data_IF_042605493522
#
_entry.id   IF_042605493522
#
_cell.length_a   1.000
_cell.length_b   1.000
_cell.length_c   1.000
_cell.angle_alpha   90.00
_cell.angle_beta   90.00
_cell.angle_gamma   90.00
#
_symmetry.space_group_name_H-M   'P 1'
#
loop_
_entity.id
_entity.type
_entity.pdbx_description
1 polymer ?
#
# COMPACT_ATOMS: atom_id res chain seq x y z
N UNK A 1 4.52 -2.59 -16.35
CA UNK A 1 3.48 -2.61 -15.23
C UNK A 1 3.71 -2.19 -13.45
N UNK A 2 3.30 -1.39 -13.13
CA UNK A 2 3.93 -1.71 -11.73
C UNK A 2 3.21 -2.95 -10.94
N UNK A 3 3.98 -3.01 -10.05
CA UNK A 3 3.54 -4.22 -8.49
C UNK A 3 3.58 -3.82 -7.95
N UNK A 4 2.59 -3.19 -6.50
CA UNK A 4 2.57 -2.78 -5.70
C UNK A 4 2.08 -3.80 -4.52
N UNK A 5 2.80 -3.59 -3.24
CA UNK A 5 2.19 -4.78 -2.18
C UNK A 5 2.58 -6.47 -2.39
N UNK A 6 2.08 -7.03 -3.24
CA UNK A 6 2.19 -8.32 -3.58
C UNK A 6 2.78 -8.79 -4.62
N UNK A 7 4.28 -8.86 -3.87
CA UNK A 7 5.52 -9.70 -5.22
C UNK A 7 5.84 -10.70 -5.05
N UNK A 8 5.42 -11.71 -6.80
CA UNK A 8 6.09 -12.62 -6.69
C UNK A 8 7.44 -12.38 -7.35
N UNK A 9 8.37 -13.38 -6.90
CA UNK A 9 9.54 -13.59 -6.91
C UNK A 9 10.39 -14.82 -7.12
N UNK A 10 11.20 -14.78 -8.31
CA UNK A 10 12.07 -15.96 -8.90
C UNK A 10 13.63 -15.76 -9.26
N UNK A 11 14.43 -17.04 -8.55
CA UNK A 11 16.11 -16.30 -9.00
C UNK A 11 15.89 -16.98 -10.50
N UNK A 12 16.23 -16.04 -10.62
CA UNK A 12 17.09 -16.20 -12.81
C UNK A 12 18.36 -15.71 -12.74
N UNK A 13 19.36 -16.44 -13.30
CA UNK A 13 20.85 -16.07 -13.47
C UNK A 13 21.25 -15.08 -12.29
N UNK A 14 21.07 -15.90 -11.04
CA UNK A 14 21.37 -15.46 -9.96
C UNK A 14 21.14 -13.83 -9.48
N UNK A 15 19.70 -13.40 -10.05
CA UNK A 15 19.21 -12.32 -9.21
C UNK A 15 17.57 -12.90 -8.95
N UNK A 16 17.44 -11.94 -8.25
CA UNK A 16 15.87 -12.14 -7.65
C UNK A 16 14.88 -10.89 -8.79
N UNK A 17 13.74 -11.73 -9.66
CA UNK A 17 13.35 -11.10 -10.60
C UNK A 17 12.06 -10.87 -10.07
N UNK A 18 11.39 -9.68 -10.07
CA UNK A 18 9.92 -9.84 -9.22
C UNK A 18 9.03 -9.85 -10.72
N UNK A 19 8.15 -10.61 -10.82
CA UNK A 19 6.83 -10.42 -11.29
C UNK A 19 5.61 -10.29 -11.40
N UNK A 20 4.38 -9.68 -11.38
CA UNK A 20 2.82 -9.12 -11.55
C UNK A 20 2.43 -10.64 -10.99
N UNK A 21 1.23 -10.89 -10.73
CA UNK A 21 0.18 -12.31 -10.79
C UNK A 21 0.52 -13.01 -12.05
N UNK A 22 -0.07 -12.11 -13.03
CA UNK A 22 0.31 -12.96 -14.46
C UNK A 22 0.96 -13.42 -15.41
N UNK A 23 1.66 -12.29 -14.92
CA UNK A 23 3.49 -12.61 -15.96
C UNK A 23 4.21 -14.45 -14.68
N UNK A 24 3.72 -14.62 -13.51
CA UNK A 24 4.13 -15.66 -13.02
C UNK A 24 3.31 -16.19 -12.97
N UNK A 25 1.64 -16.29 -13.15
CA UNK A 25 0.75 -17.50 -13.58
C UNK A 25 1.29 -18.18 -14.97
N UNK A 26 1.97 -17.07 -15.93
CA UNK A 26 1.91 -17.74 -17.53
C UNK A 26 3.43 -18.25 -17.88
N UNK A 27 4.13 -18.32 -16.46
CA UNK A 27 5.07 -19.13 -16.58
C UNK A 27 5.31 -20.14 -15.71
N UNK A 28 4.28 -20.53 -14.87
CA UNK A 28 3.68 -21.75 -13.55
C UNK A 28 2.24 -21.40 -13.45
N UNK A 29 1.58 -21.60 -13.70
CA UNK A 29 -0.39 -21.45 -13.54
C UNK A 29 -0.25 -21.99 -11.92
N UNK A 30 0.39 -23.05 -11.38
CA UNK A 30 0.67 -23.18 -9.98
C UNK A 30 1.96 -22.62 -8.93
N UNK A 31 2.16 -21.59 -9.18
CA UNK A 31 3.52 -20.80 -8.83
C UNK A 31 4.41 -21.29 -8.55
N UNK A 32 4.55 -22.42 -8.48
CA UNK A 32 5.53 -23.20 -8.28
C UNK A 32 6.54 -22.73 -8.45
N UNK A 33 8.00 -22.71 -7.56
CA UNK A 33 8.97 -22.42 -7.49
C UNK A 33 9.11 -20.69 -7.35
N UNK A 34 7.99 -19.72 -7.21
CA UNK A 34 8.31 -18.47 -6.79
C UNK A 34 7.69 -18.62 -5.61
N UNK A 35 8.53 -16.89 -4.48
CA UNK A 35 8.42 -16.66 -3.37
C UNK A 35 6.95 -15.77 -3.55
N UNK A 36 6.07 -15.70 -2.77
CA UNK A 36 5.35 -14.55 -2.64
C UNK A 36 5.64 -13.42 -1.41
N UNK A 37 6.14 -12.37 -1.51
CA UNK A 37 6.03 -11.09 -0.39
C UNK A 37 4.77 -10.42 -0.57
N UNK A 38 4.57 -10.06 0.36
CA UNK A 38 4.01 -9.12 1.12
C UNK A 38 5.03 -7.83 1.89
N UNK A 39 4.62 -6.44 1.11
CA UNK A 39 5.77 -5.62 1.47
C UNK A 39 5.11 -4.55 2.84
N UNK A 40 3.94 -4.33 2.82
CA UNK A 40 2.96 -3.80 3.52
C UNK A 40 1.70 -4.68 4.18
N UNK A 41 1.58 -4.53 5.40
CA UNK A 41 0.24 -5.80 6.05
C UNK A 41 -0.52 -4.85 5.76
N UNK A 42 -1.52 -5.91 5.24
CA UNK A 42 -3.38 -5.48 4.95
C UNK A 42 -3.37 -4.49 6.11
N UNK A 43 -3.39 -4.45 7.11
CA UNK A 43 -3.56 -3.36 8.32
C UNK A 43 -3.02 -2.14 8.18
N UNK A 44 -2.08 -1.82 8.18
CA UNK A 44 -1.43 -0.46 7.66
C UNK A 44 -1.85 -0.43 6.41
N UNK A 45 -2.03 -0.63 5.52
CA UNK A 45 -2.71 0.09 4.23
C UNK A 45 -4.44 0.59 4.38
N UNK A 46 -4.94 -0.37 5.30
CA UNK A 46 -6.40 0.00 6.01
C UNK A 46 -6.30 1.51 6.99
N UNK A 47 -5.40 1.59 7.68
CA UNK A 47 -5.15 2.66 8.65
C UNK A 47 -4.50 3.63 7.76
N UNK A 48 -3.86 3.52 6.88
CA UNK A 48 -3.64 4.54 5.24
C UNK A 48 -4.95 5.02 4.88
N UNK A 49 -5.07 4.36 4.61
CA UNK A 49 -6.72 4.85 3.81
C UNK A 49 -7.83 5.29 4.86
N UNK A 50 -8.04 4.68 6.04
CA UNK A 50 -9.16 5.63 6.87
C UNK A 50 -8.32 6.74 7.52
N UNK A 51 -7.22 6.75 7.65
CA UNK A 51 -6.62 8.59 7.69
C UNK A 51 -6.37 9.21 6.57
N UNK A 52 -6.75 9.36 5.18
CA UNK A 52 -6.93 9.50 4.17
C UNK A 52 -8.22 10.38 3.96
N UNK A 53 -8.55 11.66 4.77
CA UNK A 53 -9.64 12.61 4.93
C UNK A 53 -9.30 13.86 3.76
N UNK A 54 -10.07 14.61 3.38
CA UNK A 54 -10.46 15.81 2.84
C UNK A 54 -10.06 17.05 3.63
N UNK A 55 -8.63 17.73 3.51
CA UNK A 55 -8.25 18.73 4.41
C UNK A 55 -9.41 19.52 4.35
N UNK A 56 -9.98 20.15 5.29
CA UNK A 56 -10.73 20.92 5.29
C UNK A 56 -10.06 22.40 5.76
N UNK A 57 -9.78 23.52 5.73
CA UNK A 57 -9.19 24.64 5.51
C UNK A 57 -10.18 25.62 7.17
N UNK A 58 -9.77 25.33 8.06
CA UNK A 58 -10.41 26.17 9.51
C UNK A 58 -10.80 27.52 8.59
N UNK A 59 -12.35 27.90 8.71
CA UNK A 59 -12.33 29.31 8.40
C UNK A 59 -12.31 30.01 9.30
N UNK A 60 -11.83 31.18 9.14
CA UNK A 60 -11.55 32.48 10.36
C UNK A 60 -12.76 31.99 11.28
N UNK A 61 -14.08 32.34 10.95
CA UNK A 61 -15.12 31.77 11.88
C UNK A 61 -15.11 30.54 12.84
N UNK A 62 -14.10 29.52 12.60
CA UNK A 62 -14.28 28.69 13.62
C UNK A 62 -12.93 28.95 14.37
N UNK A 63 -12.18 29.10 13.69
CA UNK A 63 -10.60 29.48 14.68
C UNK A 63 -11.22 30.14 15.73
N UNK A 64 -11.95 31.04 15.83
CA UNK A 64 -12.13 32.42 16.79
C UNK A 64 -13.01 31.53 17.96
N UNK A 65 -13.86 30.07 17.42
CA UNK A 65 -14.76 28.93 18.34
C UNK A 65 -14.27 28.37 19.48
N UNK A 66 -12.40 28.01 18.72
CA UNK A 66 -12.11 26.80 19.66
C UNK A 66 -10.89 28.03 20.78
N UNK A 67 -10.78 29.11 20.95
CA UNK A 67 -9.62 29.61 21.26
C UNK A 67 -10.77 30.13 22.87
N UNK A 68 -12.08 30.21 22.94
CA UNK A 68 -13.03 30.12 24.20
C UNK A 68 -13.20 29.23 25.26
N UNK A 69 -12.99 28.14 24.06
CA UNK A 69 -12.51 27.06 25.36
C UNK A 69 -11.79 26.95 26.20
N UNK A 70 -11.03 27.80 26.27
CA UNK A 70 -9.70 27.68 27.01
C UNK A 70 -9.74 28.37 27.98
N UNK A 71 -10.58 28.55 29.22
CA UNK A 71 -10.43 29.39 29.96
C UNK A 71 -11.51 29.09 31.18
#
# INVERSE_FOLDING_TARGET
IEVFNILFIREQEKRHVVHCMDCARKQSPSLEGFVCLEEYRMRELMDVYDGFTLHTPISPAMAAAQSSQAS
#
